data_IF_903035987703
#
_entry.id   IF_903035987703
#
_cell.length_a   1.000
_cell.length_b   1.000
_cell.length_c   1.000
_cell.angle_alpha   90.00
_cell.angle_beta   90.00
_cell.angle_gamma   90.00
#
_symmetry.space_group_name_H-M   'P 1'
#
loop_
_entity.id
_entity.type
_entity.pdbx_description
1 polymer ?
#
# COMPACT_ATOMS: atom_id res chain seq x y z
N UNK A 1 10.98 -10.96 11.12
CA UNK A 1 10.28 -9.86 9.88
C UNK A 1 11.80 -9.25 9.22
N UNK A 2 11.88 -9.62 8.13
CA UNK A 2 12.67 -9.18 7.37
C UNK A 2 13.12 -7.63 6.98
N UNK A 3 13.84 -7.05 7.54
CA UNK A 3 14.54 -5.53 7.05
C UNK A 3 14.72 -5.51 5.74
N UNK A 4 14.57 -4.33 5.09
CA UNK A 4 14.70 -4.52 3.82
C UNK A 4 14.88 -3.14 3.33
N UNK A 5 16.06 -2.56 2.07
CA UNK A 5 16.01 -1.26 1.47
C UNK A 5 15.57 -1.08 0.55
N UNK A 6 15.09 -0.04 -0.26
CA UNK A 6 13.24 0.43 -1.52
C UNK A 6 14.63 -0.81 -2.32
N UNK A 7 15.17 -0.78 -3.33
CA UNK A 7 15.66 -0.89 -4.18
C UNK A 7 15.71 -2.87 -4.01
N UNK A 8 16.40 -3.28 -3.04
CA UNK A 8 15.81 -5.13 -2.83
C UNK A 8 14.48 -4.93 -3.06
N UNK A 9 13.45 -4.39 -1.96
CA UNK A 9 12.17 -4.58 -1.37
C UNK A 9 11.44 -4.51 -3.18
N UNK A 10 11.63 -3.66 -4.31
CA UNK A 10 11.23 -3.54 -5.63
C UNK A 10 11.71 -5.01 -6.16
N UNK A 11 12.58 -5.48 -6.26
CA UNK A 11 12.68 -6.79 -6.30
C UNK A 11 11.89 -8.22 -5.78
N UNK A 12 11.80 -8.23 -4.48
CA UNK A 12 10.95 -8.87 -4.24
C UNK A 12 8.93 -8.57 -4.45
N UNK A 13 9.09 -7.50 -4.36
CA UNK A 13 7.49 -6.91 -4.96
C UNK A 13 6.82 -7.69 -6.16
N UNK A 14 8.34 -7.60 -7.05
CA UNK A 14 8.47 -7.65 -8.50
C UNK A 14 8.07 -9.77 -8.70
N UNK A 15 8.60 -10.09 -7.51
CA UNK A 15 9.10 -11.57 -7.51
C UNK A 15 7.55 -12.38 -6.82
N UNK A 16 7.25 -11.50 -5.87
CA UNK A 16 5.86 -11.91 -5.08
C UNK A 16 4.96 -11.97 -6.40
N UNK A 17 4.91 -10.47 -7.26
CA UNK A 17 4.05 -10.45 -7.98
C UNK A 17 3.67 -11.65 -9.15
N UNK A 18 4.64 -11.47 -9.31
CA UNK A 18 4.85 -13.06 -10.39
C UNK A 18 4.68 -14.22 -9.94
N UNK A 19 4.48 -14.31 -8.31
CA UNK A 19 4.17 -15.92 -7.87
C UNK A 19 3.18 -15.57 -7.26
N UNK A 20 2.28 -14.31 -7.52
CA UNK A 20 0.68 -14.01 -6.96
C UNK A 20 0.65 -14.09 -5.39
N UNK A 21 1.80 -14.20 -4.85
CA UNK A 21 1.90 -13.78 -3.03
C UNK A 21 1.71 -12.47 -2.39
N UNK A 22 0.51 -12.50 -1.99
CA UNK A 22 0.39 -11.05 -1.26
C UNK A 22 1.55 -10.26 -0.44
N UNK A 23 1.76 -9.22 -0.62
CA UNK A 23 3.20 -8.63 0.07
C UNK A 23 2.64 -7.35 1.03
N UNK A 24 3.00 -7.52 2.45
CA UNK A 24 2.50 -6.41 3.10
C UNK A 24 4.12 -5.55 3.64
N UNK A 25 4.21 -4.26 3.27
CA UNK A 25 5.10 -3.47 3.79
C UNK A 25 4.70 -2.57 4.65
N UNK A 26 5.71 -3.26 5.82
CA UNK A 26 5.76 -2.43 6.98
C UNK A 26 6.84 -1.23 6.70
N UNK A 27 6.24 -0.01 7.56
CA UNK A 27 7.66 1.17 7.54
C UNK A 27 7.43 2.47 8.14
N UNK A 28 8.01 3.01 8.81
CA UNK A 28 7.61 4.74 9.18
C UNK A 28 6.42 5.34 8.59
N UNK A 29 5.78 6.36 9.20
CA UNK A 29 5.46 7.46 8.67
C UNK A 29 6.19 8.17 7.38
N UNK A 30 6.19 8.19 6.19
CA UNK A 30 6.55 9.21 5.66
C UNK A 30 7.92 8.29 4.85
N UNK A 31 8.34 7.19 5.01
CA UNK A 31 9.25 6.32 4.63
C UNK A 31 9.46 6.05 3.21
N UNK A 32 7.50 6.24 2.44
CA UNK A 32 7.34 5.72 1.13
C UNK A 32 7.37 4.68 0.70
N UNK A 33 6.32 3.83 1.66
CA UNK A 33 5.99 2.70 1.58
C UNK A 33 4.81 2.64 -0.35
N UNK A 34 3.97 3.36 -0.05
CA UNK A 34 3.02 3.47 -1.37
C UNK A 34 3.49 4.09 -2.50
N UNK A 35 4.65 5.00 -2.24
CA UNK A 35 5.68 5.27 -3.23
C UNK A 35 6.36 4.01 -4.18
N UNK A 36 6.72 3.33 -3.10
CA UNK A 36 7.23 1.93 -3.99
C UNK A 36 6.31 1.23 -4.44
N UNK A 37 5.64 1.24 -3.63
CA UNK A 37 4.52 -0.03 -4.30
C UNK A 37 4.16 0.68 -5.87
N UNK A 38 3.50 2.06 -6.03
CA UNK A 38 3.44 2.88 -7.57
C UNK A 38 4.25 2.68 -8.22
N UNK A 39 5.60 2.75 -7.70
CA UNK A 39 6.98 2.67 -8.51
C UNK A 39 6.82 1.30 -9.33
N UNK A 40 6.52 -0.05 -8.49
CA UNK A 40 6.90 -1.22 -8.85
C UNK A 40 6.02 -1.46 -10.05
N UNK A 41 4.54 -0.70 -9.85
CA UNK A 41 3.66 -1.00 -10.54
C UNK A 41 4.02 -0.29 -12.09
N UNK A 42 4.66 0.54 -11.68
CA UNK A 42 5.02 1.19 -12.96
C UNK A 42 5.95 0.87 -13.97
N UNK A 43 6.81 -0.21 -13.10
CA UNK A 43 7.88 -1.29 -13.80
C UNK A 43 7.54 -2.70 -13.91
N UNK A 44 6.39 -2.48 -13.85
CA UNK A 44 5.75 -3.89 -14.06
C UNK A 44 4.37 -3.35 -15.62
N UNK A 45 4.35 -2.22 -15.55
CA UNK A 45 3.48 -1.64 -16.32
C UNK A 45 1.55 -2.14 -16.10
N UNK A 46 1.87 -1.46 -14.81
CA UNK A 46 0.38 -2.60 -14.24
C UNK A 46 -0.46 -1.49 -14.10
N UNK A 47 -1.54 -0.82 -14.18
CA UNK A 47 -3.22 -0.42 -13.29
C UNK A 47 -3.07 -0.67 -11.89
N UNK A 48 -3.06 0.78 -10.96
CA UNK A 48 -2.97 0.82 -9.89
C UNK A 48 -4.14 0.96 -9.39
N UNK A 49 -5.18 0.14 -8.54
CA UNK A 49 -6.30 0.30 -8.10
C UNK A 49 -6.07 0.97 -5.92
N UNK A 50 -6.43 1.69 -5.67
CA UNK A 50 -5.76 1.74 -4.20
C UNK A 50 -6.86 1.84 -3.10
N UNK A 51 -6.91 1.05 -2.51
CA UNK A 51 -8.10 1.06 -1.52
C UNK A 51 -7.52 1.42 0.15
N UNK A 52 -7.59 2.65 0.33
CA UNK A 52 -7.35 3.53 1.98
C UNK A 52 -8.39 2.59 2.93
N UNK A 53 -7.68 1.24 3.36
CA UNK A 53 -8.30 0.76 4.34
C UNK A 53 -9.08 1.28 5.49
N UNK A 54 -8.10 2.10 6.33
CA UNK A 54 -8.78 3.01 7.22
C UNK A 54 -10.01 3.96 7.21
N UNK A 55 -10.05 4.15 5.53
CA UNK A 55 -11.49 5.08 5.24
C UNK A 55 -12.50 4.21 5.02
N UNK A 56 -12.52 2.82 4.75
CA UNK A 56 -13.56 2.22 4.65
C UNK A 56 -14.36 1.17 5.57
N UNK A 57 -15.23 1.30 5.76
CA UNK A 57 -16.43 -0.16 6.58
C UNK A 57 -16.51 -0.84 5.74
N UNK A 58 -17.47 -2.09 6.19
CA UNK A 58 -17.14 -3.28 5.79
C UNK A 58 -18.36 -3.31 4.61
N UNK A 59 -19.62 -2.70 4.68
CA UNK A 59 -19.60 -2.34 3.94
C UNK A 59 -19.09 -2.12 2.55
N UNK A 60 -18.46 -0.99 2.71
CA UNK A 60 -18.08 -0.51 1.29
C UNK A 60 -16.85 -0.70 0.64
N UNK A 61 -16.26 -2.33 1.60
CA UNK A 61 -15.17 -2.80 0.67
C UNK A 61 -16.05 -4.17 0.13
N UNK A 62 -17.38 -4.53 0.71
CA UNK A 62 -18.36 -5.46 -0.06
C UNK A 62 -19.27 -4.82 -1.55
N UNK A 63 -19.40 -3.36 -1.28
CA UNK A 63 -20.28 -2.60 -2.27
C UNK A 63 -21.98 -2.99 -1.28
N UNK A 64 -22.75 -1.63 -2.08
CA UNK A 64 -23.97 -1.91 -1.84
C UNK A 64 -24.92 -2.38 -2.18
N UNK A 65 -25.77 -3.09 -1.12
CA UNK A 65 -26.99 -4.01 -1.30
C UNK A 65 -27.87 -3.53 -2.65
N UNK A 66 -28.08 -3.99 -3.25
CA UNK A 66 -29.37 -3.88 -5.17
C UNK A 66 -29.96 -5.12 -4.39
N UNK A 67 -31.58 -4.38 -4.41
CA UNK A 67 -32.44 -5.94 -4.77
C UNK A 67 -32.65 -5.68 -6.42
N UNK A 68 -32.57 -7.01 -7.19
CA UNK A 68 -32.58 -6.74 -8.08
C UNK A 68 -33.63 -8.00 -8.39
N UNK A 69 -34.69 -7.69 -9.69
CA UNK A 69 -35.92 -8.17 -9.96
C UNK A 69 -35.51 -9.52 -11.01
N UNK A 70 -35.70 -10.96 -10.57
CA UNK A 70 -35.02 -11.86 -11.51
C UNK A 70 -36.33 -12.16 -12.68
N UNK A 71 -35.68 -12.85 -13.82
CA UNK A 71 -36.96 -12.96 -14.89
C UNK A 71 -37.98 -14.09 -14.41
N UNK A 72 -38.32 -14.66 -13.57
CA UNK A 72 -39.45 -15.29 -12.81
C UNK A 72 -39.83 -14.55 -11.95
N UNK A 73 -39.63 -13.35 -11.36
CA UNK A 73 -40.33 -12.12 -10.71
C UNK A 73 -40.14 -12.90 -9.16
N UNK A 74 -39.58 -13.24 -8.74
CA UNK A 74 -38.46 -12.84 -7.52
C UNK A 74 -37.47 -11.69 -7.29
N UNK A 75 -37.52 -11.59 -6.01
CA UNK A 75 -36.65 -10.16 -5.91
C UNK A 75 -35.32 -10.76 -5.44
N UNK A 76 -34.04 -10.73 -5.93
CA UNK A 76 -33.16 -11.09 -4.80
C UNK A 76 -32.17 -9.63 -4.33
N UNK A 77 -31.29 -10.25 -3.66
CA UNK A 77 -30.03 -8.92 -3.15
C UNK A 77 -29.12 -9.34 -3.76
N UNK A 78 -28.27 -8.46 -4.06
CA UNK A 78 -26.87 -8.09 -4.82
C UNK A 78 -26.23 -7.55 -4.08
N UNK A 79 -24.84 -7.64 -4.45
CA UNK A 79 -23.62 -6.34 -3.75
C UNK A 79 -23.33 -5.92 -5.27
N UNK A 80 -23.51 -4.60 -5.39
CA UNK A 80 -23.00 -3.38 -6.33
C UNK A 80 -21.15 -3.87 -5.70
N UNK A 81 -21.07 -4.11 -7.20
CA UNK A 81 -18.95 -3.42 -7.25
C UNK A 81 -18.38 -2.64 -6.74
N UNK A 82 -17.91 -2.27 -5.59
CA UNK A 82 -17.12 -1.05 -5.35
C UNK A 82 -16.58 -0.48 -6.67
N UNK A 83 -16.61 1.03 -6.83
CA UNK A 83 -16.07 1.80 -8.31
C UNK A 83 -14.83 1.97 -8.15
N UNK A 84 -14.34 1.51 -6.92
CA UNK A 84 -12.43 1.65 -6.65
C UNK A 84 -11.83 0.13 -6.74
N UNK A 85 -12.69 -0.66 -7.36
CA UNK A 85 -12.50 -2.12 -7.68
C UNK A 85 -11.85 -1.95 -9.35
N UNK A 86 -10.76 -3.12 -9.54
CA UNK A 86 -10.64 -3.55 -10.57
C UNK A 86 -12.31 -3.65 -11.71
N UNK A 87 -11.99 -3.72 -13.12
CA UNK A 87 -13.04 -4.19 -14.12
C UNK A 87 -12.61 -5.82 -13.85
N UNK A 88 -13.62 -6.90 -13.50
CA UNK A 88 -13.38 -8.33 -13.65
C UNK A 88 -12.66 -8.70 -14.66
N UNK A 89 -13.18 -8.38 -15.61
CA UNK A 89 -12.84 -8.75 -17.17
C UNK A 89 -11.29 -8.01 -17.65
N UNK A 90 -11.00 -6.94 -16.94
CA UNK A 90 -9.48 -6.28 -17.25
C UNK A 90 -8.54 -7.32 -17.68
N UNK A 91 -7.83 -7.54 -18.72
CA UNK A 91 -6.85 -8.40 -19.23
C UNK A 91 -5.44 -7.49 -18.97
N UNK A 92 -5.26 -7.04 -18.59
CA UNK A 92 -3.92 -6.33 -18.05
C UNK A 92 -3.65 -6.58 -16.69
N UNK A 93 -1.87 -5.78 -16.38
CA UNK A 93 -1.43 -6.50 -14.90
C UNK A 93 -2.17 -5.15 -13.82
N UNK A 94 -2.70 -5.86 -12.68
CA UNK A 94 -3.54 -4.67 -12.16
C UNK A 94 -2.36 -5.25 -10.67
N UNK A 95 -2.15 -3.48 -9.94
CA UNK A 95 -1.39 -3.60 -8.73
C UNK A 95 -3.21 -3.24 -7.59
N UNK A 96 -3.59 -3.97 -7.06
CA UNK A 96 -4.16 -3.81 -5.95
C UNK A 96 -3.79 -3.46 -5.05
N UNK A 97 -3.31 -1.80 -4.29
CA UNK A 97 -2.45 -1.53 -3.61
C UNK A 97 -3.74 -1.24 -1.97
N UNK A 98 -3.39 -1.91 -0.89
CA UNK A 98 -4.32 -1.80 0.41
C UNK A 98 -3.50 -0.80 1.19
N UNK A 99 -3.55 0.55 1.43
CA UNK A 99 -2.94 1.39 2.32
C UNK A 99 -3.90 1.43 3.26
N UNK A 100 -2.83 1.45 4.64
CA UNK A 100 -3.30 1.86 6.09
C UNK A 100 -3.76 0.43 6.48
N UNK A 101 -3.82 -0.77 5.90
CA UNK A 101 -4.34 -1.84 6.19
C UNK A 101 -4.71 -2.34 8.03
N UNK A 102 -3.33 -1.94 9.04
CA UNK A 102 -3.88 -2.24 10.36
C UNK A 102 -4.05 -0.96 10.72
N UNK A 103 -4.66 -0.30 10.00
CA UNK A 103 -5.22 1.51 10.34
C UNK A 103 -6.68 1.15 10.17
N UNK A 104 -7.23 0.28 9.75
CA UNK A 104 -8.68 -0.28 9.56
C UNK A 104 -9.03 -1.20 10.91
N UNK A 105 -10.36 -0.94 11.04
CA UNK A 105 -11.18 -1.21 11.87
C UNK A 105 -11.20 -2.87 11.50
N UNK A 106 -11.08 -3.67 12.87
CA UNK A 106 -10.98 -4.62 12.50
C UNK A 106 -11.66 -5.64 11.60
N UNK A 107 -12.87 -5.30 11.74
CA UNK A 107 -14.37 -5.57 10.72
C UNK A 107 -14.27 -5.40 9.56
N UNK A 108 -13.31 -4.52 8.91
CA UNK A 108 -13.08 -4.13 7.84
C UNK A 108 -11.97 -4.87 7.34
N UNK A 109 -10.66 -5.12 8.27
CA UNK A 109 -10.05 -5.95 7.98
C UNK A 109 -10.19 -7.39 7.93
N UNK A 110 -10.74 -7.86 8.72
CA UNK A 110 -11.85 -9.23 8.10
C UNK A 110 -12.32 -8.82 7.07
N UNK A 111 -13.30 -8.03 6.39
CA UNK A 111 -13.97 -8.14 5.19
C UNK A 111 -12.88 -8.14 4.07
N UNK A 112 -11.54 -7.34 4.11
CA UNK A 112 -10.59 -7.69 3.00
C UNK A 112 -10.13 -9.26 3.24
N UNK A 113 -10.35 -9.63 3.99
CA UNK A 113 -9.67 -11.19 4.31
C UNK A 113 -9.99 -11.70 3.03
N UNK A 114 -11.33 -11.77 2.69
CA UNK A 114 -11.91 -12.64 1.25
C UNK A 114 -11.01 -12.24 0.47
N UNK A 115 -11.42 -11.05 -0.22
CA UNK A 115 -10.42 -10.42 -1.18
C UNK A 115 -9.27 -10.71 -1.16
N UNK A 116 -8.59 -10.47 0.02
CA UNK A 116 -7.35 -11.13 -0.29
C UNK A 116 -6.93 -12.67 -0.20
N UNK A 117 -7.32 -13.51 0.11
CA UNK A 117 -7.42 -15.36 0.26
C UNK A 117 -7.99 -15.40 -0.93
N UNK A 118 -9.21 -15.38 -1.33
CA UNK A 118 -9.87 -16.04 -2.29
C UNK A 118 -9.98 -14.91 -3.92
N UNK A 119 -9.14 -14.27 -3.74
CA UNK A 119 -9.31 -13.23 -4.96
C UNK A 119 -10.82 -12.67 -5.35
N UNK A 120 -11.66 -12.73 -4.21
CA UNK A 120 -13.35 -12.29 -4.74
C UNK A 120 -14.30 -12.16 -3.84
N UNK A 121 -15.19 -11.50 -3.74
CA UNK A 121 -16.07 -11.09 -2.61
C UNK A 121 -17.40 -10.54 -3.60
N UNK A 122 -18.35 -11.81 -2.39
CA UNK A 122 -19.49 -11.80 -3.53
C UNK A 122 -19.60 -12.81 -4.96
N UNK A 123 -19.72 -12.09 -5.19
CA UNK A 123 -19.74 -12.17 -7.23
C UNK A 123 -19.24 -11.55 -7.37
N UNK A 124 -18.23 -11.02 -7.17
CA UNK A 124 -16.82 -10.07 -7.88
C UNK A 124 -15.48 -11.05 -7.50
N UNK A 125 -15.27 -10.74 -8.89
CA UNK A 125 -13.66 -11.39 -8.47
C UNK A 125 -12.44 -10.51 -8.97
N UNK A 126 -11.62 -10.41 -8.50
CA UNK A 126 -10.40 -9.81 -9.04
C UNK A 126 -9.75 -10.51 -10.96
N UNK A 127 -9.08 -9.52 -11.24
CA UNK A 127 -8.84 -9.97 -12.63
C UNK A 127 -7.30 -10.76 -12.25
N UNK A 128 -7.36 -12.05 -13.28
CA UNK A 128 -6.25 -12.72 -12.94
C UNK A 128 -5.17 -12.39 -12.12
N UNK A 129 -4.43 -11.28 -13.30
CA UNK A 129 -3.16 -10.67 -13.02
C UNK A 129 -3.24 -10.01 -12.32
N UNK A 130 -4.37 -9.96 -10.76
CA UNK A 130 -3.73 -8.99 -10.22
C UNK A 130 -2.62 -9.14 -9.30
N UNK A 131 -1.95 -7.91 -8.37
CA UNK A 131 -0.73 -8.59 -7.52
C UNK A 131 -1.33 -7.81 -6.35
N UNK A 132 -1.70 -8.03 -5.22
CA UNK A 132 -1.67 -8.32 -4.12
C UNK A 132 -0.59 -6.92 -3.32
N UNK A 133 -0.76 -5.81 -2.61
CA UNK A 133 0.39 -5.10 -2.00
C UNK A 133 -0.47 -4.68 -0.73
N UNK A 134 -0.12 -4.61 0.56
CA UNK A 134 -0.61 -4.08 1.18
C UNK A 134 0.22 -3.21 2.27
N UNK A 135 0.24 -1.48 2.28
CA UNK A 135 1.37 -1.23 3.71
C UNK A 135 0.62 -0.55 4.99
N UNK A 136 1.38 -0.54 5.94
CA UNK A 136 1.20 -0.53 6.79
C UNK A 136 2.08 0.67 8.07
N UNK A 137 1.75 1.03 8.84
CA UNK A 137 2.70 1.30 10.02
C UNK A 137 3.10 0.63 10.68
N UNK A 138 4.50 0.73 11.42
CA UNK A 138 4.71 -0.32 12.56
C UNK A 138 4.07 0.25 13.81
N UNK A 139 3.82 -0.89 14.68
CA UNK A 139 3.17 -0.77 16.19
C UNK A 139 4.12 0.37 17.06
N UNK A 140 5.45 0.46 17.12
CA UNK A 140 6.26 0.75 17.23
C UNK A 140 6.70 2.71 17.25
N UNK A 141 5.75 2.71 16.22
CA UNK A 141 6.28 3.96 15.43
C UNK A 141 4.69 5.04 15.80
N UNK A 142 3.84 4.59 16.86
CA UNK A 142 2.83 5.21 17.76
C UNK A 142 1.86 5.57 16.87
N UNK A 143 1.24 4.77 15.97
CA UNK A 143 0.21 5.04 14.60
C UNK A 143 -1.06 3.99 15.49
N UNK A 144 -1.98 4.56 15.39
CA UNK A 144 -3.52 4.07 15.48
C UNK A 144 -3.40 2.47 14.65
N UNK A 145 -2.53 1.74 15.34
CA UNK A 145 -2.43 0.71 14.29
C UNK A 145 -3.46 -0.50 15.64
N UNK A 146 -4.60 -1.45 14.91
CA UNK A 146 -5.12 -2.48 15.01
C UNK A 146 -4.15 -3.59 15.41
N UNK A 147 -4.16 -4.84 16.18
CA UNK A 147 -3.77 -5.67 15.49
C UNK A 147 -4.29 -6.48 14.63
N UNK A 148 -3.38 -6.83 13.55
CA UNK A 148 -3.98 -7.59 12.21
C UNK A 148 -4.03 -9.18 13.05
N UNK A 149 -5.74 -9.76 12.67
CA UNK A 149 -5.56 -10.89 12.73
C UNK A 149 -5.27 -12.03 12.75
N UNK A 150 -4.91 -13.19 13.22
CA UNK A 150 -3.70 -14.11 12.81
C UNK A 150 -3.91 -14.26 11.32
N UNK A 151 -5.27 -14.60 10.91
CA UNK A 151 -5.68 -15.39 9.34
C UNK A 151 -5.26 -14.68 8.34
N UNK A 152 -4.90 -12.93 8.67
CA UNK A 152 -4.94 -11.85 7.90
C UNK A 152 -3.14 -11.79 7.91
N UNK A 153 -2.58 -12.14 8.88
CA UNK A 153 -0.98 -11.92 8.42
C UNK A 153 -0.70 -13.51 7.95
N UNK A 154 -0.83 -14.17 8.17
CA UNK A 154 -0.07 -15.51 7.80
C UNK A 154 -0.38 -15.32 5.81
N UNK A 155 -1.10 -14.44 5.62
CA UNK A 155 -1.52 -14.64 3.90
C UNK A 155 -0.58 -13.40 2.96
N UNK A 156 0.39 -12.95 3.85
CA UNK A 156 1.24 -12.13 3.62
C UNK A 156 2.69 -12.01 3.27
N UNK A 157 3.60 -11.84 2.39
CA UNK A 157 4.79 -12.17 2.86
C UNK A 157 5.23 -10.42 3.46
N UNK A 158 6.29 -10.90 4.38
CA UNK A 158 5.85 -9.44 5.07
C UNK A 158 7.10 -9.00 5.14
N UNK A 159 7.55 -7.36 4.94
CA UNK A 159 9.28 -6.84 4.51
C UNK A 159 8.98 -5.56 5.52
N UNK A 160 10.00 -4.76 6.41
CA UNK A 160 10.18 -3.74 6.91
C UNK A 160 11.00 -2.89 5.90
N UNK A 161 10.50 -1.86 5.59
CA UNK A 161 11.32 -1.15 4.69
C UNK A 161 11.72 0.00 5.78
N UNK A 162 13.08 0.09 5.13
CA UNK A 162 14.06 0.95 5.97
C UNK A 162 14.44 1.69 5.03
N UNK A 163 14.74 3.50 5.11
CA UNK A 163 15.14 4.08 4.27
C UNK A 163 16.61 4.06 4.26
N UNK A 164 17.15 4.53 3.23
CA UNK A 164 18.65 3.84 2.81
C UNK A 164 18.96 5.14 1.78
N UNK A 165 20.24 5.58 2.38
CA UNK A 165 21.04 6.90 1.73
C UNK A 165 20.84 6.88 0.23
N UNK A 166 21.61 5.55 -0.17
CA UNK A 166 21.90 5.69 -1.61
C UNK A 166 20.76 5.27 -2.62
N UNK A 167 19.89 4.47 -1.94
CA UNK A 167 18.52 4.37 -2.65
C UNK A 167 17.59 5.52 -2.95
N UNK A 168 17.64 6.52 -2.04
CA UNK A 168 17.17 7.82 -1.87
C UNK A 168 17.92 8.64 -2.61
N UNK A 169 18.92 8.97 -2.63
CA UNK A 169 19.75 9.81 -3.53
C UNK A 169 19.80 9.32 -5.23
N UNK A 170 19.34 7.95 -5.39
CA UNK A 170 19.34 7.57 -6.58
C UNK A 170 18.21 7.98 -7.18
N UNK A 171 16.76 8.39 -6.35
CA UNK A 171 15.56 8.92 -6.62
C UNK A 171 15.60 10.34 -6.50
N UNK A 172 16.39 10.68 -5.95
CA UNK A 172 16.65 11.81 -5.83
C UNK A 172 16.99 12.81 -6.74
N UNK A 173 18.31 12.29 -7.40
CA UNK A 173 18.90 13.00 -8.91
C UNK A 173 17.51 12.78 -10.07
N UNK A 174 16.88 11.76 -9.84
CA UNK A 174 15.86 11.60 -10.94
C UNK A 174 14.75 12.39 -11.09
N UNK A 175 14.17 12.86 -10.07
CA UNK A 175 13.33 13.59 -9.63
C UNK A 175 13.57 15.26 -9.14
N UNK A 176 14.56 15.42 -9.60
CA UNK A 176 15.21 17.13 -9.50
C UNK A 176 15.05 17.70 -7.89
N UNK A 177 15.86 16.91 -7.18
CA UNK A 177 15.68 17.21 -5.96
C UNK A 177 17.08 18.15 -5.85
N UNK A 178 16.86 19.17 -5.01
CA UNK A 178 18.50 20.09 -4.86
C UNK A 178 19.45 19.87 -4.34
N UNK A 179 20.48 19.74 -4.95
CA UNK A 179 21.55 19.38 -4.25
C UNK A 179 22.36 19.54 -3.45
N UNK A 180 21.75 20.66 -2.82
CA UNK A 180 22.35 21.07 -1.33
C UNK A 180 21.60 20.28 -0.32
N UNK A 181 20.34 19.51 -0.63
CA UNK A 181 20.02 18.93 0.04
C UNK A 181 20.32 17.08 -0.17
N UNK A 182 20.38 16.97 -0.94
CA UNK A 182 20.94 15.86 -1.61
C UNK A 182 22.90 15.43 -0.48
N UNK A 183 23.50 16.56 -0.88
CA UNK A 183 24.78 16.80 -0.28
C UNK A 183 24.41 17.04 0.98
N UNK A 184 23.61 17.49 1.88
CA UNK A 184 23.60 17.57 3.49
C UNK A 184 23.41 16.08 3.78
N UNK A 185 22.23 15.19 2.85
CA UNK A 185 22.13 13.79 3.35
C UNK A 185 22.69 13.15 3.19
N UNK A 186 23.83 12.79 2.09
CA UNK A 186 25.28 11.95 2.46
C UNK A 186 26.07 12.66 3.55
N UNK A 187 26.01 13.86 4.20
CA UNK A 187 27.18 14.09 5.10
C UNK A 187 25.70 13.72 6.45
N UNK A 188 25.04 13.75 6.42
CA UNK A 188 24.13 13.16 7.79
C UNK A 188 22.94 11.84 7.20
N UNK A 189 23.63 10.92 6.65
CA UNK A 189 22.55 9.92 6.63
C UNK A 189 21.82 9.65 7.47
N UNK A 190 21.75 10.04 8.73
CA UNK A 190 20.89 9.43 10.06
C UNK A 190 19.81 10.21 9.67
N UNK A 191 19.83 11.75 9.18
CA UNK A 191 18.69 12.25 9.20
C UNK A 191 17.86 12.00 7.95
N UNK A 192 18.29 11.11 6.97
CA UNK A 192 17.03 11.15 6.46
C UNK A 192 15.96 10.41 6.74
N UNK A 193 15.54 9.65 7.46
CA UNK A 193 15.24 9.17 8.30
C UNK A 193 14.84 8.87 9.93
N UNK A 194 14.72 9.84 10.93
CA UNK A 194 14.59 10.12 12.22
C UNK A 194 13.23 9.90 13.26
N UNK A 195 12.28 8.58 13.41
CA UNK A 195 10.81 8.88 13.46
C UNK A 195 10.71 9.39 15.03
N UNK A 196 10.96 10.72 15.61
CA UNK A 196 10.09 11.24 16.71
C UNK A 196 9.07 11.12 17.03
N UNK A 197 7.78 10.40 17.54
CA UNK A 197 6.84 10.55 17.62
C UNK A 197 5.97 11.50 18.99
N UNK A 198 7.14 12.31 19.33
CA UNK A 198 6.80 13.12 20.50
C UNK A 198 7.43 14.46 19.79
N UNK A 199 7.06 14.66 18.57
CA UNK A 199 7.77 16.20 17.89
C UNK A 199 6.59 16.06 16.85
N UNK A 200 5.90 17.49 16.39
CA UNK A 200 5.05 17.62 15.09
C UNK A 200 5.77 17.03 13.93
N UNK A 201 6.79 17.52 13.66
CA UNK A 201 7.76 17.46 12.23
C UNK A 201 9.02 16.71 13.07
N UNK A 202 9.40 15.80 12.04
CA UNK A 202 10.66 14.89 12.36
C UNK A 202 10.92 14.67 10.87
N UNK A 203 12.37 13.67 10.67
CA UNK A 203 12.99 13.80 9.47
C UNK A 203 12.19 12.91 8.71
N UNK A 204 11.86 12.67 7.43
CA UNK A 204 11.50 11.72 7.12
C UNK A 204 11.58 11.73 5.07
N UNK A 205 11.83 10.55 4.37
CA UNK A 205 12.35 11.19 2.70
C UNK A 205 11.12 12.03 2.51
N UNK A 206 9.81 11.75 2.94
CA UNK A 206 8.72 13.00 2.58
C UNK A 206 9.14 14.01 2.91
N UNK A 207 9.28 14.59 3.94
CA UNK A 207 9.82 15.58 5.02
C UNK A 207 10.66 16.48 3.66
N UNK A 208 11.82 15.50 3.31
CA UNK A 208 12.57 15.98 2.35
C UNK A 208 12.38 16.87 1.28
N UNK A 209 11.39 15.67 0.56
CA UNK A 209 11.05 16.18 -0.60
C UNK A 209 9.56 17.64 -0.22
N UNK A 210 9.25 17.20 0.34
CA UNK A 210 8.13 18.66 1.14
C UNK A 210 9.31 20.09 0.56
N UNK A 211 10.48 20.17 1.29
CA UNK A 211 11.42 20.81 1.85
C UNK A 211 12.04 21.49 0.61
N UNK A 212 12.17 20.40 -0.77
CA UNK A 212 12.93 20.91 -1.86
C UNK A 212 11.99 21.55 -2.34
N UNK A 213 10.31 21.12 -2.43
CA UNK A 213 9.28 22.28 -3.13
C UNK A 213 9.19 23.61 -2.64
N UNK A 214 9.98 23.97 -1.36
CA UNK A 214 9.35 24.53 -0.87
C UNK A 214 11.44 26.12 -1.02
N UNK A 215 12.25 25.46 -1.43
CA UNK A 215 13.69 26.15 -1.34
C UNK A 215 13.39 27.05 -2.88
N UNK A 216 12.73 26.99 -3.91
CA UNK A 216 12.74 28.34 -4.59
C UNK A 216 12.01 29.81 -3.84
N UNK A 217 11.38 29.37 -2.82
CA UNK A 217 10.69 30.63 -2.84
C UNK A 217 11.33 30.57 -1.39
#
# INVERSE_FOLDING_TARGET
MRTIRPSALIKELKANGIAQVPTMIWGGPGEGKSQIAYFTAKLLNAKVFELRANLFDPVDVRGGLKVVEMADGRYITRYGVPEDYPDTNYQGTVVLLIDELPNAPKATQNALLQLILDRKIGTYELPPNTIIMACGNRAQDRAAVHEMPTPVKNRFAHYTLEAHIDDWVAWALDNDVDESIVSFLRYRPTLLSSVDSTQNAFPTPRAWEMLNKKLPF
#
